data_IF_383764955989
#
_entry.id   IF_383764955989
#
_cell.length_a   1.000
_cell.length_b   1.000
_cell.length_c   1.000
_cell.angle_alpha   90.00
_cell.angle_beta   90.00
_cell.angle_gamma   90.00
#
_symmetry.space_group_name_H-M   'P 1'
#
loop_
_entity.id
_entity.type
_entity.pdbx_description
1 polymer ?
#
# COMPACT_ATOMS: atom_id res chain seq x y z
N UNK A 1 -17.76 1.08 12.64
CA UNK A 1 -16.27 2.34 12.15
C UNK A 1 -15.69 1.73 11.77
N UNK A 2 -15.90 2.25 10.18
CA UNK A 2 -15.23 1.82 9.02
C UNK A 2 -14.29 2.62 8.37
N UNK A 3 -13.62 3.74 9.01
CA UNK A 3 -13.23 4.78 9.11
C UNK A 3 -12.05 5.33 10.07
N UNK A 4 -10.74 4.80 9.66
CA UNK A 4 -9.89 5.42 10.78
C UNK A 4 -9.19 4.60 11.42
N UNK A 5 -8.77 3.43 11.21
CA UNK A 5 -7.79 2.31 11.77
C UNK A 5 -7.26 1.63 10.57
N UNK A 6 -5.74 1.45 10.77
CA UNK A 6 -5.03 0.78 9.97
C UNK A 6 -3.48 1.68 9.24
N UNK A 7 -2.53 1.11 8.56
CA UNK A 7 -1.74 2.33 8.01
C UNK A 7 -1.89 1.85 6.25
N UNK A 8 -1.39 3.04 5.67
CA UNK A 8 -0.83 3.07 4.26
C UNK A 8 0.70 2.73 4.63
N UNK A 9 0.90 2.17 3.62
CA UNK A 9 2.22 1.45 3.06
C UNK A 9 2.61 1.80 1.48
N UNK A 10 3.76 2.85 1.72
CA UNK A 10 4.15 3.12 0.57
C UNK A 10 5.27 2.36 -0.14
N UNK A 11 5.51 1.57 -0.67
CA UNK A 11 6.37 0.68 -0.97
C UNK A 11 7.24 1.06 -2.93
N UNK A 12 8.86 1.36 -3.03
CA UNK A 12 9.22 1.95 -3.89
C UNK A 12 10.37 0.49 -3.94
N UNK A 13 10.30 0.14 -5.58
CA UNK A 13 11.18 -1.29 -6.08
C UNK A 13 12.53 -0.78 -6.98
N UNK A 14 13.47 -1.11 -6.81
CA UNK A 14 14.32 -1.47 -7.46
C UNK A 14 14.39 -1.49 -8.97
N UNK A 15 14.87 -0.77 -9.99
CA UNK A 15 14.79 -1.56 -11.40
C UNK A 15 16.18 -2.44 -11.38
N UNK A 16 15.32 -4.16 -11.75
CA UNK A 16 16.52 -4.80 -12.08
C UNK A 16 16.38 -4.80 -13.49
N UNK A 17 17.69 -5.08 -14.09
CA UNK A 17 18.24 -5.56 -15.19
C UNK A 17 17.57 -6.55 -15.71
N UNK A 18 16.84 -6.71 -16.88
CA UNK A 18 16.15 -7.82 -17.53
C UNK A 18 14.84 -8.09 -17.56
N UNK A 19 14.04 -7.80 -16.05
CA UNK A 19 12.72 -7.40 -15.84
C UNK A 19 12.35 -6.01 -15.46
N UNK A 20 10.98 -5.80 -15.33
CA UNK A 20 10.53 -4.64 -15.74
C UNK A 20 10.55 -4.12 -14.45
N UNK A 21 10.21 -3.17 -13.89
CA UNK A 21 9.36 -2.62 -12.63
C UNK A 21 8.26 -3.22 -12.18
N UNK A 22 7.62 -2.96 -13.57
CA UNK A 22 6.18 -3.34 -13.56
C UNK A 22 5.73 -4.78 -13.02
N UNK A 23 7.06 -5.92 -13.37
CA UNK A 23 6.45 -7.18 -12.78
C UNK A 23 7.00 -7.26 -11.27
N UNK A 24 7.90 -6.64 -10.82
CA UNK A 24 8.42 -6.07 -9.56
C UNK A 24 7.58 -5.69 -8.73
N UNK A 25 6.78 -4.47 -9.09
CA UNK A 25 6.17 -4.37 -8.69
C UNK A 25 4.07 -5.31 -8.34
N UNK A 26 4.02 -5.95 -9.39
CA UNK A 26 3.18 -7.27 -9.45
C UNK A 26 3.16 -8.28 -8.30
N UNK A 27 4.75 -8.73 -8.01
CA UNK A 27 5.45 -9.48 -7.10
C UNK A 27 5.05 -9.04 -6.21
N UNK A 28 5.53 -8.05 -5.59
CA UNK A 28 4.74 -7.17 -4.08
C UNK A 28 3.90 -7.46 -3.95
N UNK A 29 2.85 -6.49 -4.53
CA UNK A 29 1.51 -6.91 -4.41
C UNK A 29 0.49 -8.20 -4.53
N UNK A 30 1.42 -9.42 -5.43
CA UNK A 30 1.12 -10.78 -4.67
C UNK A 30 0.85 -10.76 -3.66
N UNK A 31 2.44 -10.84 -3.26
CA UNK A 31 2.98 -11.44 -1.83
C UNK A 31 1.69 -10.56 -0.33
N UNK A 32 2.17 -9.62 -0.76
CA UNK A 32 1.18 -8.78 0.31
C UNK A 32 -0.51 -8.78 0.36
N UNK A 33 -1.04 -9.31 -0.68
CA UNK A 33 -1.95 -9.54 -0.79
C UNK A 33 -2.75 -11.05 -0.69
N UNK A 34 -1.11 -11.45 -0.65
CA UNK A 34 -1.43 -13.21 0.00
C UNK A 34 -1.24 -13.15 1.90
N UNK A 35 -0.89 -12.23 2.77
CA UNK A 35 -0.97 -11.63 3.75
C UNK A 35 -2.30 -11.83 4.55
N UNK A 36 -3.27 -12.39 4.41
CA UNK A 36 -4.44 -12.31 4.70
C UNK A 36 -5.02 -11.85 6.26
N UNK A 37 -4.23 -12.00 7.04
CA UNK A 37 -4.39 -11.68 8.36
C UNK A 37 -3.69 -9.61 9.02
N UNK A 38 -3.49 -9.33 7.26
CA UNK A 38 -3.60 -7.83 7.61
C UNK A 38 -4.17 -7.04 6.89
N UNK A 39 -5.31 -7.48 5.93
CA UNK A 39 -6.14 -7.00 4.93
C UNK A 39 -6.00 -6.12 4.25
N UNK A 40 -5.01 -6.35 3.61
CA UNK A 40 -3.99 -5.37 2.28
C UNK A 40 -5.58 -4.93 1.46
N UNK A 41 -5.47 -4.07 1.26
CA UNK A 41 -6.03 -3.43 -0.20
C UNK A 41 -4.65 -2.88 -0.86
N UNK A 42 -4.77 -2.98 -2.26
CA UNK A 42 -4.16 -2.12 -3.29
C UNK A 42 -4.91 -0.43 -3.34
N UNK A 43 -4.30 0.46 -3.22
CA UNK A 43 -4.78 2.27 -3.82
C UNK A 43 -4.68 2.51 -4.89
N UNK A 44 -3.31 2.44 -5.22
CA UNK A 44 -2.36 3.21 -6.72
C UNK A 44 -1.33 2.31 -6.85
N UNK A 45 -0.99 1.60 -7.80
CA UNK A 45 0.53 1.06 -8.10
C UNK A 45 0.46 1.92 -10.11
N UNK A 46 1.64 2.53 -9.24
CA UNK A 46 2.77 2.56 -10.64
C UNK A 46 3.71 1.98 -11.58
N UNK A 47 4.53 2.15 -12.27
CA UNK A 47 5.42 1.03 -12.23
C UNK A 47 6.57 0.86 -11.30
N UNK A 48 6.57 1.71 -10.42
CA UNK A 48 7.92 1.49 -9.18
C UNK A 48 7.26 2.02 -8.41
N UNK A 49 6.24 2.32 -8.16
CA UNK A 49 5.59 2.63 -6.38
C UNK A 49 4.49 1.42 -6.60
N UNK A 50 3.83 1.10 -5.23
CA UNK A 50 2.47 0.57 -4.83
C UNK A 50 2.37 1.56 -3.58
N UNK A 51 1.31 2.03 -3.45
CA UNK A 51 0.53 2.17 -2.43
C UNK A 51 -0.63 1.10 -1.96
N UNK A 52 -0.60 0.76 -0.44
CA UNK A 52 -1.40 -0.01 -0.06
C UNK A 52 -2.10 -0.11 1.21
N UNK A 53 -3.26 -0.17 1.23
CA UNK A 53 -3.91 0.29 2.63
C UNK A 53 -4.28 -1.12 3.52
N UNK A 54 -3.50 -1.58 4.65
CA UNK A 54 -3.31 -2.28 6.04
C UNK A 54 -4.76 -2.42 6.49
N UNK A 55 -5.91 -2.82 6.99
CA UNK A 55 -6.29 -2.67 7.76
C UNK A 55 -6.65 -2.96 9.28
N UNK A 56 -5.45 -4.16 9.24
CA UNK A 56 -5.40 -4.60 10.73
C UNK A 56 -3.82 -5.26 10.87
N UNK A 57 -3.04 -3.89 11.28
CA UNK A 57 -1.76 -4.59 11.66
C UNK A 57 -1.28 -3.72 12.98
N UNK A 58 0.63 -3.80 13.84
CA UNK A 58 1.01 -2.55 14.21
C UNK A 58 1.74 -2.40 13.41
N UNK A 59 2.36 -0.92 13.52
CA UNK A 59 3.39 -0.93 12.70
C UNK A 59 5.11 -1.83 12.49
N UNK A 60 4.75 -2.46 13.79
CA UNK A 60 6.34 -2.89 14.27
C UNK A 60 5.79 -4.46 13.36
N UNK A 61 4.46 -5.20 13.26
CA UNK A 61 4.32 -6.00 12.46
C UNK A 61 4.89 -6.00 10.52
N UNK A 62 4.31 -4.72 10.28
CA UNK A 62 4.44 -4.62 8.78
C UNK A 62 6.20 -4.43 8.94
N UNK A 63 6.75 -3.59 9.67
CA UNK A 63 8.42 -3.15 9.83
C UNK A 63 9.15 -4.43 9.50
N UNK A 64 8.79 -5.59 10.03
CA UNK A 64 9.11 -6.95 10.29
C UNK A 64 8.84 -7.73 9.04
N UNK A 65 7.69 -7.72 8.35
CA UNK A 65 6.97 -8.33 7.38
C UNK A 65 8.08 -7.86 6.29
N UNK A 66 7.77 -6.25 6.01
CA UNK A 66 8.63 -5.86 4.90
C UNK A 66 10.29 -5.98 5.16
N UNK A 67 11.14 -5.96 6.32
CA UNK A 67 12.26 -6.05 5.94
C UNK A 67 12.79 -7.55 5.44
N UNK A 68 12.19 -9.05 6.28
CA UNK A 68 12.15 -10.04 6.25
C UNK A 68 11.97 -10.22 4.85
N UNK A 69 11.35 -9.32 3.83
CA UNK A 69 11.14 -9.87 2.59
C UNK A 69 11.76 -8.44 1.57
N UNK A 70 12.64 -7.59 2.03
CA UNK A 70 12.81 -6.67 1.53
C UNK A 70 14.01 -6.95 -0.17
N UNK A 71 14.58 -7.90 0.36
CA UNK A 71 15.37 -8.38 -0.77
C UNK A 71 14.89 -9.57 -1.45
N UNK A 72 14.05 -10.18 -1.42
CA UNK A 72 13.17 -10.93 -1.84
C UNK A 72 12.61 -10.17 -2.97
N UNK A 73 11.82 -9.14 -2.39
CA UNK A 73 10.96 -8.11 -3.08
C UNK A 73 11.09 -6.99 -3.94
N UNK A 74 12.93 -7.24 -3.64
CA UNK A 74 13.56 -5.86 -4.54
C UNK A 74 13.02 -4.56 -4.33
N UNK A 75 12.95 -4.28 -2.78
CA UNK A 75 12.37 -2.98 -2.24
C UNK A 75 13.40 -2.07 -2.15
N UNK A 76 13.23 -1.17 -2.76
CA UNK A 76 14.36 -0.07 -2.75
C UNK A 76 14.18 0.52 -1.03
N UNK A 77 12.56 1.35 -1.11
CA UNK A 77 12.00 2.13 -0.18
C UNK A 77 10.82 1.01 0.33
N UNK A 78 10.63 2.16 1.30
CA UNK A 78 8.96 2.05 1.66
C UNK A 78 8.95 2.89 2.93
N UNK A 79 7.42 3.02 3.58
CA UNK A 79 6.54 4.24 4.31
C UNK A 79 5.34 3.32 4.64
N UNK A 80 5.83 3.51 6.54
CA UNK A 80 4.51 3.15 6.85
C UNK A 80 3.55 4.62 7.80
N UNK A 81 2.69 4.67 7.39
CA UNK A 81 2.05 6.34 8.21
C UNK A 81 0.78 5.52 8.32
N UNK A 82 0.47 6.04 9.82
CA UNK A 82 -1.18 5.55 9.93
C UNK A 82 -2.04 6.67 9.36
N UNK A 83 -2.81 5.79 8.50
CA UNK A 83 -4.16 6.66 7.98
C UNK A 83 -5.21 7.10 9.47
N UNK A 84 -5.01 9.02 8.66
CA UNK A 84 -5.43 9.89 10.05
C UNK A 84 -6.51 10.09 9.34
N UNK A 85 -7.71 10.34 10.49
CA UNK A 85 -9.00 10.93 10.62
C UNK A 85 -8.93 12.06 8.99
N UNK A 86 -7.90 12.60 9.33
CA UNK A 86 -7.64 13.80 7.62
C UNK A 86 -7.61 12.92 6.44
N UNK A 87 -6.92 12.30 6.30
CA UNK A 87 -6.99 11.58 5.24
C UNK A 87 -8.60 10.84 5.09
N UNK A 88 -9.33 10.34 5.66
CA UNK A 88 -10.48 9.79 5.43
C UNK A 88 -11.91 11.15 5.40
N UNK A 89 -11.19 12.46 5.75
CA UNK A 89 -11.66 13.72 5.69
C UNK A 89 -11.87 13.67 4.00
N UNK A 90 -10.67 13.58 3.55
CA UNK A 90 -10.34 14.62 1.88
C UNK A 90 -10.90 13.07 1.50
N UNK A 91 -10.56 12.02 1.78
CA UNK A 91 -11.95 11.13 0.89
C UNK A 91 -12.96 11.22 1.17
N UNK A 92 -13.85 11.57 1.85
CA UNK A 92 -15.15 12.28 1.65
C UNK A 92 -15.40 13.36 1.25
N UNK A 93 -14.77 14.37 0.90
CA UNK A 93 -14.89 15.27 -0.30
C UNK A 93 -14.43 14.78 -1.63
N UNK A 94 -13.59 14.77 -2.06
CA UNK A 94 -13.33 13.88 -3.19
C UNK A 94 -14.72 13.02 -3.84
N UNK A 95 -15.66 12.45 -3.12
CA UNK A 95 -17.00 11.97 -3.28
C UNK A 95 -18.28 12.78 -3.36
N UNK A 96 -17.78 13.81 -3.26
CA UNK A 96 -18.93 15.02 -3.21
C UNK A 96 -19.37 15.78 -4.76
N UNK A 97 -17.76 15.30 -5.43
CA UNK A 97 -17.48 15.85 -6.58
C UNK A 97 -18.07 15.10 -7.64
N UNK A 98 -18.49 14.19 -7.25
CA UNK A 98 -19.08 13.47 -8.75
C UNK A 98 -21.08 12.92 -8.65
N UNK A 99 -21.14 14.17 -7.66
CA UNK A 99 -22.86 13.75 -8.05
C UNK A 99 -23.66 14.94 -7.86
N UNK A 100 -22.88 15.89 -8.55
CA UNK A 100 -23.82 17.22 -9.88
C UNK A 100 -23.12 16.91 -10.79
N UNK A 101 -23.87 16.51 -11.52
CA UNK A 101 -23.98 16.72 -13.40
C UNK A 101 -25.51 16.34 -13.36
N UNK A 102 -26.52 16.91 -13.48
CA UNK A 102 -27.98 16.31 -13.75
C UNK A 102 -28.04 15.52 -15.10
#
# INVERSE_FOLDING_TARGET
SKFGRGYTIEIKVHTIPGDTNAMVIQNVQRFLLSQRQYQIEVKETTHSTGLFQCGQSTPAELFQLLEENKQQLHIETYTISQTTLEQIFLSFGKQIQTSTDE
#
